data_IF_449359513995
#
_entry.id   IF_449359513995
#
_cell.length_a   1.000
_cell.length_b   1.000
_cell.length_c   1.000
_cell.angle_alpha   90.00
_cell.angle_beta   90.00
_cell.angle_gamma   90.00
#
_symmetry.space_group_name_H-M   'P 1'
#
loop_
_entity.id
_entity.type
_entity.pdbx_description
1 polymer ?
#
# COMPACT_ATOMS: atom_id res chain seq x y z
N UNK A 1 -6.73 -16.90 9.42
CA UNK A 1 -6.78 -17.28 7.86
C UNK A 1 -8.47 -17.77 7.39
N UNK A 2 -8.39 -17.43 6.52
CA UNK A 2 -10.06 -17.22 5.81
C UNK A 2 -10.71 -18.45 4.91
N UNK A 3 -9.37 -19.17 4.68
CA UNK A 3 -9.96 -20.78 4.07
C UNK A 3 -10.32 -20.69 2.85
N UNK A 4 -10.70 -19.95 2.46
CA UNK A 4 -11.03 -19.70 0.36
C UNK A 4 -9.84 -20.33 -0.43
N UNK A 5 -10.23 -21.03 -0.72
CA UNK A 5 -9.26 -21.65 -1.61
C UNK A 5 -8.59 -21.44 -2.92
N UNK A 6 -9.85 -21.07 -3.22
CA UNK A 6 -9.80 -20.27 -5.04
C UNK A 6 -9.43 -19.42 -5.47
N UNK A 7 -9.19 -17.95 -3.83
CA UNK A 7 -9.24 -16.67 -3.37
C UNK A 7 -8.40 -16.29 -4.92
N UNK A 8 -9.15 -15.37 -5.59
CA UNK A 8 -8.15 -14.85 -7.03
C UNK A 8 -8.83 -13.32 -6.96
N UNK A 9 -7.93 -12.50 -7.68
CA UNK A 9 -8.25 -11.32 -8.29
C UNK A 9 -9.11 -11.40 -9.84
N UNK A 10 -10.21 -10.59 -10.37
CA UNK A 10 -11.07 -10.56 -11.20
C UNK A 10 -10.25 -10.40 -12.92
N UNK A 11 -8.73 -9.38 -11.89
CA UNK A 11 -7.49 -9.65 -13.50
C UNK A 11 -6.94 -10.62 -14.10
N UNK A 12 -6.91 -11.23 -13.05
CA UNK A 12 -6.63 -12.93 -13.39
C UNK A 12 -7.04 -13.93 -14.86
N UNK A 13 -8.73 -13.57 -14.93
CA UNK A 13 -9.73 -14.13 -16.01
C UNK A 13 -8.85 -15.66 -15.68
N UNK A 14 -9.51 -16.09 -14.39
CA UNK A 14 -8.43 -17.28 -13.51
C UNK A 14 -10.30 -18.80 -13.62
N UNK A 15 -11.58 -18.18 -14.27
CA UNK A 15 -12.48 -18.41 -13.59
C UNK A 15 -13.07 -18.76 -11.95
N UNK A 16 -11.79 -18.19 -11.72
CA UNK A 16 -12.69 -18.10 -9.99
C UNK A 16 -13.93 -17.68 -9.23
N UNK A 17 -14.58 -18.77 -8.63
CA UNK A 17 -15.76 -18.18 -7.28
C UNK A 17 -15.54 -17.86 -6.61
N UNK A 18 -14.42 -17.10 -6.31
CA UNK A 18 -14.11 -16.28 -5.20
C UNK A 18 -13.23 -15.19 -5.49
N UNK A 19 -13.64 -13.97 -6.36
CA UNK A 19 -13.20 -12.96 -6.57
C UNK A 19 -12.90 -11.60 -5.72
N UNK A 20 -11.47 -12.14 -4.52
CA UNK A 20 -11.34 -10.98 -3.43
C UNK A 20 -11.52 -10.08 -3.91
N UNK A 21 -10.64 -9.17 -5.00
CA UNK A 21 -10.51 -8.17 -5.09
C UNK A 21 -11.11 -8.08 -6.78
N UNK A 22 -11.67 -7.02 -6.92
CA UNK A 22 -12.89 -6.72 -8.67
C UNK A 22 -12.74 -5.36 -9.03
N UNK A 23 -13.05 -5.29 -10.52
CA UNK A 23 -12.80 -3.69 -11.34
C UNK A 23 -13.64 -2.84 -9.67
N UNK A 24 -12.67 -1.36 -9.55
CA UNK A 24 -13.52 -0.27 -9.09
C UNK A 24 -14.72 -0.15 -10.11
N UNK A 25 -15.96 0.05 -9.10
CA UNK A 25 -17.07 0.73 -9.26
C UNK A 25 -17.24 1.76 -10.18
N UNK A 26 -16.94 2.18 -9.88
CA UNK A 26 -16.64 4.01 -10.22
C UNK A 26 -15.46 4.38 -10.48
N UNK A 27 -15.35 5.83 -11.33
CA UNK A 27 -14.46 6.68 -11.75
C UNK A 27 -13.98 7.22 -10.86
N UNK A 28 -12.80 7.41 -10.91
CA UNK A 28 -12.61 8.83 -9.84
C UNK A 28 -12.83 10.41 -10.80
N UNK A 29 -13.32 11.51 -9.82
CA UNK A 29 -14.11 12.24 -10.56
C UNK A 29 -12.83 13.51 -11.63
N UNK A 30 -11.96 13.37 -10.87
CA UNK A 30 -10.28 14.15 -12.23
C UNK A 30 -9.63 13.09 -12.35
N UNK A 31 -10.34 11.70 -13.38
CA UNK A 31 -9.68 10.81 -14.27
C UNK A 31 -9.42 11.53 -15.35
N UNK A 32 -7.86 10.89 -15.19
CA UNK A 32 -7.16 11.03 -16.99
C UNK A 32 -7.62 10.61 -17.84
N UNK A 33 -8.08 11.19 -19.08
CA UNK A 33 -8.54 10.36 -20.14
C UNK A 33 -7.55 9.29 -20.68
N UNK A 34 -8.61 8.42 -20.83
CA UNK A 34 -7.38 6.95 -21.50
C UNK A 34 -6.44 6.32 -20.15
N UNK A 35 -6.76 6.80 -19.06
CA UNK A 35 -6.02 6.32 -18.14
C UNK A 35 -7.12 5.04 -17.24
N UNK A 36 -6.84 4.46 -16.03
CA UNK A 36 -7.49 3.53 -15.32
C UNK A 36 -8.38 4.34 -14.57
N UNK A 37 -9.75 3.53 -14.32
CA UNK A 37 -11.00 4.01 -13.55
C UNK A 37 -10.41 5.24 -12.33
N UNK A 38 -9.17 4.19 -11.64
CA UNK A 38 -8.97 5.12 -10.59
C UNK A 38 -7.96 6.07 -11.43
N UNK A 39 -7.51 6.88 -11.80
CA UNK A 39 -6.34 7.88 -12.05
C UNK A 39 -6.77 9.06 -11.51
N UNK A 40 -5.27 9.68 -10.70
CA UNK A 40 -5.38 11.19 -10.60
C UNK A 40 -5.61 11.12 -8.44
N UNK A 41 -5.46 12.16 -8.43
CA UNK A 41 -6.03 12.68 -6.81
C UNK A 41 -7.64 12.49 -6.39
N UNK A 42 -7.89 11.78 -5.05
CA UNK A 42 -9.19 11.82 -4.28
C UNK A 42 -8.51 12.18 -3.21
N UNK A 43 -9.33 13.13 -2.39
CA UNK A 43 -9.55 13.21 -0.75
C UNK A 43 -10.00 11.83 -0.28
N UNK A 44 -9.27 10.97 0.71
CA UNK A 44 -9.16 9.96 1.36
C UNK A 44 -9.84 10.04 2.77
N UNK A 45 -10.74 9.78 3.71
CA UNK A 45 -11.32 9.77 4.62
C UNK A 45 -10.39 8.84 5.93
N UNK A 46 -9.19 9.74 6.72
CA UNK A 46 -8.43 8.63 7.05
C UNK A 46 -8.87 8.12 8.56
N UNK A 47 -9.08 6.53 9.07
CA UNK A 47 -10.25 6.35 9.79
C UNK A 47 -9.47 6.30 11.42
N UNK A 48 -9.80 6.87 12.75
CA UNK A 48 -9.32 7.07 13.83
C UNK A 48 -8.78 5.66 14.58
N UNK A 49 -7.59 5.95 15.32
CA UNK A 49 -6.85 5.24 15.86
C UNK A 49 -6.59 4.18 15.19
N UNK A 50 -5.89 4.26 13.96
CA UNK A 50 -5.56 3.36 12.73
C UNK A 50 -3.67 3.88 13.05
N UNK A 51 -3.18 3.35 11.83
CA UNK A 51 -1.57 3.90 11.70
C UNK A 51 -0.88 4.80 10.40
N UNK A 52 -2.26 4.58 9.95
CA UNK A 52 -2.47 6.01 8.77
C UNK A 52 -2.85 6.81 9.78
N UNK A 53 -3.89 6.69 10.51
CA UNK A 53 -3.92 7.97 11.08
C UNK A 53 -3.02 8.55 11.53
N UNK A 54 -2.29 7.78 12.52
CA UNK A 54 -0.74 8.27 12.96
C UNK A 54 0.19 9.20 12.24
N UNK A 55 0.19 8.16 11.00
CA UNK A 55 1.23 9.15 9.91
C UNK A 55 0.79 10.27 9.26
N UNK A 56 -0.53 10.16 9.14
CA UNK A 56 -1.01 11.76 8.75
C UNK A 56 -1.52 12.68 9.35
N UNK A 57 -1.50 12.35 10.87
CA UNK A 57 -1.45 13.55 11.92
C UNK A 57 -2.76 13.80 12.29
N UNK A 58 -3.66 12.53 11.98
CA UNK A 58 -4.91 12.71 12.58
C UNK A 58 -6.17 13.41 11.39
N UNK A 59 -5.77 13.71 10.45
CA UNK A 59 -6.22 14.76 9.51
C UNK A 59 -6.26 13.82 8.02
N UNK A 60 -7.55 14.01 7.51
CA UNK A 60 -7.86 13.27 6.46
C UNK A 60 -7.31 13.91 5.21
N UNK A 61 -6.80 13.16 4.50
CA UNK A 61 -5.84 13.12 3.28
C UNK A 61 -5.94 12.81 1.76
N UNK A 62 -5.17 13.82 0.40
CA UNK A 62 -5.41 14.03 -0.95
C UNK A 62 -4.24 12.80 -1.17
N UNK A 63 -4.40 11.64 -1.79
CA UNK A 63 -3.69 11.00 -2.35
C UNK A 63 -3.08 10.80 -4.06
N UNK A 64 -2.54 9.92 -4.43
CA UNK A 64 -2.68 10.02 -6.14
C UNK A 64 -3.18 8.07 -6.42
N UNK A 65 -3.56 8.05 -7.36
CA UNK A 65 -3.86 6.70 -7.85
C UNK A 65 -3.50 6.22 -8.90
N UNK A 66 -3.87 4.84 -9.44
CA UNK A 66 -3.33 4.77 -11.09
C UNK A 66 -3.94 3.18 -10.70
N UNK A 67 -4.91 2.65 -10.88
CA UNK A 67 -5.62 1.01 -10.65
C UNK A 67 -6.94 0.91 -11.14
N UNK A 68 -6.87 -0.21 -11.70
CA UNK A 68 -8.28 -0.50 -12.56
C UNK A 68 -9.32 -1.58 -11.34
N UNK A 69 -8.58 -1.81 -10.14
CA UNK A 69 -9.15 -2.30 -9.37
C UNK A 69 -8.97 -2.18 -8.13
N UNK A 70 -9.84 -2.75 -7.03
CA UNK A 70 -9.97 -2.64 -5.54
C UNK A 70 -10.20 -3.55 -4.63
N UNK A 71 -10.86 -4.02 -3.19
CA UNK A 71 -10.86 -4.58 -2.59
C UNK A 71 -12.44 -5.35 -3.13
N UNK A 72 -12.72 -6.15 -2.86
CA UNK A 72 -14.57 -6.31 -2.96
C UNK A 72 -14.89 -6.52 -1.85
N UNK A 73 -15.99 -5.50 -1.83
CA UNK A 73 -16.77 -4.96 -0.63
C UNK A 73 -17.19 -6.46 0.09
N UNK A 74 -17.85 -7.66 -0.67
CA UNK A 74 -18.53 -8.65 -0.13
C UNK A 74 -17.36 -9.05 0.96
N UNK A 75 -16.32 -9.06 0.59
CA UNK A 75 -15.37 -9.96 1.40
C UNK A 75 -15.21 -8.72 2.50
N UNK A 76 -15.16 -7.68 2.68
CA UNK A 76 -14.59 -6.54 3.36
C UNK A 76 -14.72 -7.28 4.73
N UNK A 77 -16.22 -7.23 5.49
CA UNK A 77 -16.39 -8.04 6.66
C UNK A 77 -15.49 -9.40 6.92
N UNK A 78 -15.40 -10.01 6.19
CA UNK A 78 -14.29 -11.37 6.36
C UNK A 78 -13.14 -11.30 6.75
N UNK A 79 -12.46 -10.33 6.16
CA UNK A 79 -11.18 -9.42 6.13
C UNK A 79 -11.16 -9.19 7.12
N UNK A 80 -11.89 -8.15 7.31
CA UNK A 80 -11.92 -7.75 8.86
C UNK A 80 -12.20 -8.37 10.14
N UNK A 81 -13.19 -9.43 10.32
CA UNK A 81 -13.20 -10.52 11.57
C UNK A 81 -11.91 -11.58 11.40
N UNK A 82 -11.03 -11.75 10.21
CA UNK A 82 -9.63 -12.27 9.97
C UNK A 82 -8.84 -11.55 10.72
N UNK A 83 -8.82 -10.08 10.91
CA UNK A 83 -8.04 -9.18 11.83
C UNK A 83 -6.94 -8.45 11.29
N UNK A 84 -7.39 -8.49 9.66
CA UNK A 84 -7.36 -6.68 8.70
C UNK A 84 -8.26 -5.86 9.19
N UNK A 85 -7.83 -4.89 9.27
CA UNK A 85 -8.32 -3.48 9.57
C UNK A 85 -8.23 -2.56 8.64
N UNK A 86 -9.42 -1.63 7.99
CA UNK A 86 -9.57 -0.93 6.84
C UNK A 86 -9.28 0.70 7.52
N UNK A 87 -8.29 1.25 7.04
CA UNK A 87 -7.62 2.62 7.26
C UNK A 87 -7.87 3.72 6.85
N UNK A 88 -8.27 3.62 6.05
CA UNK A 88 -8.63 4.29 4.61
C UNK A 88 -9.98 4.42 3.80
N UNK A 89 -10.96 5.13 3.97
CA UNK A 89 -12.17 5.08 2.73
C UNK A 89 -12.36 6.23 2.14
N UNK A 90 -12.45 6.08 0.69
CA UNK A 90 -12.68 7.40 -0.31
C UNK A 90 -14.16 7.91 -0.08
N UNK A 91 -14.48 8.56 -1.08
CA UNK A 91 -15.59 9.74 -1.15
C UNK A 91 -16.53 8.89 -0.66
N UNK A 92 -16.76 7.75 -1.62
CA UNK A 92 -18.37 6.66 -1.57
C UNK A 92 -18.07 5.94 -0.45
N UNK A 93 -17.01 5.63 0.35
CA UNK A 93 -17.02 4.95 1.66
C UNK A 93 -16.62 3.42 1.06
N UNK A 94 -15.78 3.15 -0.26
CA UNK A 94 -14.92 2.22 -1.23
C UNK A 94 -13.64 2.19 0.06
N UNK A 95 -13.19 0.76 0.03
CA UNK A 95 -11.99 0.85 1.22
C UNK A 95 -10.47 1.17 0.05
N UNK A 96 -9.59 1.81 0.65
CA UNK A 96 -8.51 2.37 0.18
C UNK A 96 -7.24 2.01 0.69
N UNK A 97 -7.59 1.52 1.61
CA UNK A 97 -6.32 1.53 2.87
C UNK A 97 -6.33 0.63 3.50
N UNK A 98 -5.87 -0.71 3.96
CA UNK A 98 -5.95 -1.66 5.05
C UNK A 98 -4.77 -1.82 5.72
N UNK A 99 -4.32 -1.78 7.13
CA UNK A 99 -3.34 -2.48 8.02
C UNK A 99 -3.67 -3.65 8.79
N UNK A 100 -3.26 -3.99 9.30
CA UNK A 100 -2.95 -5.84 9.90
C UNK A 100 -2.11 -5.09 11.29
N UNK A 101 -3.27 -4.83 12.81
CA UNK A 101 -3.07 -4.57 13.89
C UNK A 101 -1.78 -5.76 14.42
N UNK A 102 -0.98 -5.73 15.10
CA UNK A 102 -0.22 -6.53 16.11
C UNK A 102 0.92 -6.95 14.69
N UNK A 103 1.03 -7.00 13.53
CA UNK A 103 2.25 -6.61 12.68
C UNK A 103 3.09 -5.39 13.18
N UNK A 104 4.51 -5.16 12.96
CA UNK A 104 5.44 -4.22 13.54
C UNK A 104 4.84 -2.73 12.47
N UNK A 105 5.17 -3.84 11.28
CA UNK A 105 4.27 -2.30 10.19
C UNK A 105 3.65 -3.16 8.96
N UNK A 106 2.45 -2.81 8.83
CA UNK A 106 1.61 -3.37 7.78
C UNK A 106 0.98 -2.62 7.23
N UNK A 107 0.83 -1.77 6.42
CA UNK A 107 -0.21 -1.06 5.42
C UNK A 107 -0.12 -1.63 3.76
N UNK A 108 -1.01 -1.46 3.52
CA UNK A 108 -1.81 -1.98 2.01
C UNK A 108 -2.39 -0.59 1.36
N UNK A 109 -2.12 -0.27 0.24
CA UNK A 109 -2.83 1.07 -0.22
C UNK A 109 -3.47 0.95 -1.79
N UNK A 110 -4.23 1.63 -2.26
CA UNK A 110 -4.80 1.36 -3.66
C UNK A 110 -3.68 2.90 -4.28
N UNK A 111 -3.82 3.71 -3.23
CA UNK A 111 -2.89 4.97 -3.53
C UNK A 111 -1.50 4.93 -3.63
N UNK A 112 -0.51 5.57 -4.60
CA UNK A 112 0.53 4.95 -4.69
C UNK A 112 1.36 6.48 -4.49
N UNK A 113 1.92 6.20 -3.16
CA UNK A 113 2.75 7.40 -2.28
C UNK A 113 3.94 7.71 -3.64
N UNK A 114 4.50 6.60 -4.10
CA UNK A 114 5.50 7.29 -5.29
C UNK A 114 5.24 8.40 -6.24
N UNK A 115 4.26 8.60 -7.03
CA UNK A 115 3.47 9.56 -7.60
C UNK A 115 3.61 10.73 -7.17
N UNK A 116 2.88 11.33 -5.85
CA UNK A 116 3.65 12.55 -5.21
C UNK A 116 4.83 12.64 -4.71
N UNK A 117 5.70 11.65 -3.91
CA UNK A 117 6.96 11.17 -3.56
C UNK A 117 7.64 12.36 -4.27
N UNK A 118 8.86 13.43 -3.65
CA UNK A 118 9.82 13.89 -4.37
C UNK A 118 11.15 14.23 -3.23
N UNK A 119 12.28 14.25 -4.32
CA UNK A 119 13.51 14.09 -3.33
C UNK A 119 13.88 15.04 -1.87
N UNK A 120 13.07 15.96 -2.14
CA UNK A 120 13.05 17.55 -1.76
C UNK A 120 12.07 17.19 -0.43
N UNK A 121 11.01 16.49 -0.80
CA UNK A 121 9.65 15.97 -0.02
C UNK A 121 9.41 15.27 -0.50
N UNK A 122 10.06 13.81 0.56
CA UNK A 122 9.72 12.20 0.50
C UNK A 122 8.26 12.27 1.07
N UNK A 123 7.71 11.14 0.14
CA UNK A 123 6.28 10.92 1.14
C UNK A 123 6.33 10.37 2.59
N UNK A 124 5.25 10.80 3.46
CA UNK A 124 5.18 10.66 4.84
C UNK A 124 5.11 9.29 4.82
N UNK A 125 4.30 8.34 4.02
CA UNK A 125 4.48 7.06 4.44
C UNK A 125 5.82 6.26 4.02
N UNK A 126 6.73 6.63 3.06
CA UNK A 126 8.01 6.25 2.36
C UNK A 126 8.64 6.70 3.81
N UNK A 127 8.43 7.52 4.53
CA UNK A 127 9.08 8.17 6.16
C UNK A 127 8.88 7.28 6.62
N UNK A 128 7.73 6.72 7.34
CA UNK A 128 7.11 5.91 8.29
C UNK A 128 7.27 4.81 7.83
N UNK A 129 7.83 3.67 6.87
CA UNK A 129 8.11 2.31 6.41
C UNK A 129 9.51 2.28 7.09
N UNK A 130 10.00 3.45 6.49
CA UNK A 130 11.93 3.74 6.57
C UNK A 130 11.95 3.64 8.59
N UNK A 131 11.10 4.26 9.42
CA UNK A 131 11.84 4.85 10.45
C UNK A 131 10.91 2.81 11.00
N UNK A 132 10.06 2.08 10.71
CA UNK A 132 9.71 0.87 11.08
C UNK A 132 11.12 -0.30 11.01
N UNK A 133 11.42 -0.21 9.92
CA UNK A 133 12.39 -1.01 9.16
C UNK A 133 13.50 -0.79 10.19
N UNK A 134 14.15 0.87 9.95
CA UNK A 134 14.86 0.91 11.09
C UNK A 134 14.90 0.67 12.84
N UNK A 135 13.92 0.81 13.19
CA UNK A 135 13.48 -0.02 14.50
C UNK A 135 13.27 -1.14 14.65
N UNK A 136 13.12 -2.17 13.46
CA UNK A 136 13.39 -3.64 13.21
C UNK A 136 14.52 -3.91 13.31
N UNK A 137 15.69 -3.53 12.48
CA UNK A 137 17.21 -3.18 12.69
C UNK A 137 17.52 -3.35 13.83
N UNK A 138 17.46 -2.39 14.19
CA UNK A 138 17.92 -2.16 16.09
C UNK A 138 17.30 -3.07 16.97
N UNK A 139 16.25 -3.92 16.82
CA UNK A 139 15.74 -4.62 17.81
C UNK A 139 16.13 -6.22 17.36
N UNK A 140 16.37 -6.08 16.44
CA UNK A 140 17.16 -7.74 15.89
C UNK A 140 18.77 -7.67 15.71
N UNK A 141 19.57 -6.29 16.24
CA UNK A 141 20.71 -6.78 16.41
C UNK A 141 21.25 -6.87 17.79
N UNK A 142 21.66 -7.75 17.64
CA UNK A 142 22.56 -8.21 18.51
C UNK A 142 23.60 -7.90 17.74
N UNK A 143 24.93 -7.33 18.30
CA UNK A 143 26.07 -6.39 18.03
C UNK A 143 26.75 -7.55 16.78
N UNK A 144 26.92 -7.36 15.46
CA UNK A 144 27.56 -8.57 14.58
C UNK A 144 28.43 -7.76 13.73
N UNK A 145 29.78 -8.14 14.07
CA UNK A 145 31.23 -7.46 13.71
C UNK A 145 31.15 -7.13 12.48
N UNK A 146 31.69 -6.75 11.69
CA UNK A 146 32.16 -6.18 10.53
C UNK A 146 31.79 -6.10 9.02
N UNK A 147 31.23 -4.89 8.82
CA UNK A 147 30.30 -4.87 7.03
C UNK A 147 31.48 -4.90 5.95
N UNK A 148 31.11 -5.25 4.93
CA UNK A 148 32.60 -4.98 4.23
C UNK A 148 32.40 -3.83 3.59
N UNK A 149 33.23 -3.56 3.49
CA UNK A 149 33.26 -2.13 3.06
C UNK A 149 33.37 -2.30 1.31
N UNK A 150 32.54 -1.90 0.81
CA UNK A 150 32.00 -1.46 -0.38
C UNK A 150 32.49 -0.70 -1.67
N UNK A 151 33.76 -0.46 -1.64
CA UNK A 151 34.51 0.60 -2.52
C UNK A 151 35.63 -0.46 -3.61
N UNK A 152 35.28 -0.62 -4.58
CA UNK A 152 36.51 -0.93 -5.52
C UNK A 152 35.82 -0.69 -7.06
N UNK A 153 36.40 0.14 -7.67
CA UNK A 153 35.96 0.68 -9.01
C UNK A 153 36.03 -0.08 -10.07
N UNK A 154 34.91 -0.51 -10.95
CA UNK A 154 34.26 -1.33 -11.53
C UNK A 154 35.70 -1.32 -12.79
N UNK A 155 36.16 -2.29 -12.97
CA UNK A 155 37.45 -2.25 -14.00
C UNK A 155 36.68 -2.44 -15.46
N UNK A 156 37.37 -1.71 -16.39
CA UNK A 156 37.01 -1.65 -17.63
C UNK A 156 37.14 -2.84 -18.38
N UNK A 157 36.16 -3.22 -19.20
CA UNK A 157 36.58 -4.60 -19.86
C UNK A 157 36.74 -3.99 -21.69
N UNK A 158 38.22 -3.75 -21.43
CA UNK A 158 38.50 -3.23 -23.39
C UNK A 158 38.38 -4.85 -24.61
N UNK A 159 37.45 -4.41 -25.61
CA UNK A 159 37.37 -5.33 -26.35
C UNK A 159 38.34 -5.45 -27.41
N UNK A 160 38.54 -6.78 -27.73
CA UNK A 160 39.17 -7.40 -29.08
C UNK A 160 38.52 -7.93 -29.49
#
# INVERSE_FOLDING_TARGET
MLHIADADSAENNSGSSHYVVTPLSCSLPNRREGGPKASGEERLKILPGTRLHSICGGEDDSEQYYCNYGVNEEYEKQFQAAGLRVSARGIQGETRAVELPGHRFFVATLFQPQLSSRPEAPHRFWLAFLRAAMKFQKAGSKPSATRPHYDQPRAKTAKV
#
